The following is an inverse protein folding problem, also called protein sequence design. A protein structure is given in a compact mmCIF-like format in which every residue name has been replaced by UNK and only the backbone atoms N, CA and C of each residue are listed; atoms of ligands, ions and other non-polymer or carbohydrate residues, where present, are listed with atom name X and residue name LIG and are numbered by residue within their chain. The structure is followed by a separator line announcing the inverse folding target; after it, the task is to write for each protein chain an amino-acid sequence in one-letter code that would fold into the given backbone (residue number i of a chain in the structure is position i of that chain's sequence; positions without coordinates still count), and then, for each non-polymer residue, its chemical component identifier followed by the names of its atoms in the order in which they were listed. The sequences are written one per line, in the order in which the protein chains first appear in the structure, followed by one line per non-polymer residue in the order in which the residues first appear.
data_IF_383076542208
#
_entry.id   IF_383076542208
#
_cell.length_a   1.000
_cell.length_b   1.000
_cell.length_c   1.000
_cell.angle_alpha   90.00
_cell.angle_beta   90.00
_cell.angle_gamma   90.00
#
_symmetry.space_group_name_H-M   'P 1'
#
loop_
_entity.id
_entity.type
_entity.pdbx_description
1 polymer ?
#
# COMPACT_ATOMS: atom_id res chain seq x y z
N UNK A 1 17.12 -21.00 -77.69
CA UNK A 1 18.28 -21.09 -76.38
C UNK A 1 17.47 -21.03 -74.94
N UNK A 2 17.38 -21.76 -74.46
CA UNK A 2 16.74 -22.11 -72.82
C UNK A 2 17.35 -20.99 -71.74
N UNK A 3 16.35 -20.31 -71.73
CA UNK A 3 16.78 -19.70 -70.07
C UNK A 3 16.18 -19.98 -69.25
N UNK A 4 17.04 -20.69 -67.66
CA UNK A 4 16.56 -21.17 -66.41
C UNK A 4 16.17 -20.07 -65.74
N UNK A 5 14.98 -20.06 -65.38
CA UNK A 5 14.53 -19.15 -64.28
C UNK A 5 14.68 -19.82 -62.74
N UNK A 6 15.52 -19.45 -62.18
CA UNK A 6 15.74 -19.93 -60.66
C UNK A 6 14.64 -19.12 -59.67
N UNK A 7 13.93 -19.94 -58.94
CA UNK A 7 12.92 -19.55 -58.18
C UNK A 7 13.44 -19.60 -56.70
N UNK A 8 13.98 -18.34 -56.40
CA UNK A 8 14.37 -18.10 -54.72
C UNK A 8 13.64 -18.45 -53.96
N UNK A 9 12.70 -19.73 -53.49
CA UNK A 9 12.11 -19.66 -52.01
C UNK A 9 12.81 -18.67 -50.76
N UNK A 10 12.15 -18.08 -50.38
CA UNK A 10 12.48 -16.94 -49.40
C UNK A 10 11.86 -17.59 -48.08
N UNK A 11 12.66 -18.32 -47.23
CA UNK A 11 11.71 -19.00 -46.21
C UNK A 11 12.00 -17.79 -45.18
N UNK A 12 10.85 -17.44 -44.96
CA UNK A 12 10.98 -16.13 -43.95
C UNK A 12 10.52 -16.66 -42.26
N UNK A 13 12.15 -16.94 -41.71
CA UNK A 13 11.71 -17.43 -40.06
C UNK A 13 11.00 -16.20 -39.38
N UNK A 14 9.61 -16.32 -38.78
CA UNK A 14 9.14 -15.78 -37.55
C UNK A 14 9.70 -16.29 -36.37
N UNK A 15 10.84 -15.14 -35.93
CA UNK A 15 11.13 -15.50 -34.98
C UNK A 15 9.72 -14.69 -33.95
N UNK A 16 8.78 -15.75 -33.18
CA UNK A 16 8.52 -15.12 -32.03
C UNK A 16 9.11 -15.28 -31.09
N UNK A 17 9.42 -13.51 -30.68
CA UNK A 17 10.21 -13.12 -29.33
C UNK A 17 8.96 -13.76 -28.24
N UNK A 18 9.20 -15.22 -27.65
CA UNK A 18 8.34 -14.89 -26.44
C UNK A 18 9.14 -13.89 -25.31
N UNK A 19 8.46 -13.18 -24.94
CA UNK A 19 8.52 -11.75 -24.29
C UNK A 19 8.49 -12.76 -23.07
N UNK A 20 9.44 -13.21 -22.35
CA UNK A 20 9.05 -13.58 -20.78
C UNK A 20 8.78 -12.43 -19.94
N UNK A 21 7.51 -12.54 -19.50
CA UNK A 21 6.92 -11.37 -18.48
C UNK A 21 7.66 -12.12 -17.28
N UNK A 22 8.68 -11.17 -16.96
CA UNK A 22 9.42 -11.28 -15.73
C UNK A 22 7.73 -11.28 -14.67
N UNK A 23 7.65 -12.55 -13.90
CA UNK A 23 6.75 -12.72 -13.07
C UNK A 23 7.54 -12.35 -11.97
N UNK A 24 7.20 -10.56 -11.73
CA UNK A 24 7.12 -10.25 -10.35
C UNK A 24 7.00 -11.32 -9.64
N UNK A 25 7.68 -12.42 -8.49
CA UNK A 25 7.18 -12.86 -7.30
C UNK A 25 5.90 -11.81 -6.67
N UNK A 26 5.07 -12.38 -6.30
CA UNK A 26 3.61 -11.48 -5.78
C UNK A 26 4.40 -11.30 -4.11
N UNK A 27 4.72 -10.07 -3.37
CA UNK A 27 5.03 -9.66 -2.03
C UNK A 27 4.45 -10.39 -1.23
N UNK A 28 5.70 -10.99 -0.61
CA UNK A 28 4.74 -11.15 1.26
C UNK A 28 4.90 -11.03 2.17
N UNK A 29 3.68 -10.32 3.09
CA UNK A 29 3.56 -10.34 3.95
C UNK A 29 3.18 -10.77 5.46
N UNK A 30 4.20 -11.21 6.23
CA UNK A 30 3.47 -11.57 7.37
C UNK A 30 3.37 -13.44 6.60
N UNK A 31 4.71 -13.46 5.92
CA UNK A 31 4.73 -15.15 5.02
C UNK A 31 3.25 -15.55 4.26
N UNK A 32 2.14 -14.65 4.29
CA UNK A 32 1.10 -14.47 3.04
C UNK A 32 1.40 -13.91 1.81
N UNK A 33 1.25 -14.98 0.73
CA UNK A 33 1.11 -13.90 -0.76
C UNK A 33 0.13 -12.91 -0.80
N UNK A 34 0.60 -11.92 -1.31
CA UNK A 34 -0.48 -10.58 -1.73
C UNK A 34 -0.86 -10.75 -3.15
N UNK A 35 -1.64 -10.67 -3.58
CA UNK A 35 -2.54 -10.94 -5.06
C UNK A 35 -2.93 -9.76 -5.83
N UNK A 36 -2.02 -9.35 -6.36
CA UNK A 36 -2.04 -7.90 -7.31
C UNK A 36 -3.81 -7.49 -8.04
N UNK A 37 -4.60 -8.66 -8.17
CA UNK A 37 -5.55 -8.80 -8.54
C UNK A 37 -6.68 -9.07 -7.35
N UNK A 38 -6.91 -8.56 -6.23
CA UNK A 38 -7.25 -8.49 -5.30
C UNK A 38 -7.07 -7.09 -4.95
N UNK A 39 -8.46 -6.67 -3.97
CA UNK A 39 -8.37 -5.55 -3.41
C UNK A 39 -7.75 -5.39 -2.48
N UNK A 40 -7.43 -4.01 -1.66
CA UNK A 40 -6.86 -3.47 -0.17
C UNK A 40 -7.04 -4.61 0.57
N UNK A 41 -8.69 -4.68 0.54
CA UNK A 41 -9.04 -5.62 1.88
C UNK A 41 -8.93 -6.67 1.99
N UNK A 42 -9.20 -7.51 0.95
CA UNK A 42 -9.19 -8.57 -0.15
C UNK A 42 -8.11 -9.31 0.41
N UNK A 43 -7.17 -8.80 0.45
CA UNK A 43 -5.15 -9.35 0.62
C UNK A 43 -5.08 -8.65 2.44
N UNK A 44 -5.49 -7.95 2.90
CA UNK A 44 -5.61 -7.27 4.18
C UNK A 44 -6.18 -8.42 5.13
N UNK A 45 -6.92 -8.70 4.89
CA UNK A 45 -7.61 -10.44 5.44
C UNK A 45 -7.09 -11.40 5.59
N UNK A 46 -6.21 -11.70 4.69
CA UNK A 46 -5.30 -12.89 4.46
C UNK A 46 -4.14 -12.80 5.21
N UNK A 47 -3.92 -11.26 5.65
CA UNK A 47 -2.40 -11.32 6.70
C UNK A 47 -2.42 -11.56 7.66
N UNK A 48 -1.42 -12.51 8.18
CA UNK A 48 -1.75 -12.72 9.90
C UNK A 48 -0.64 -11.78 10.56
N UNK A 49 -0.53 -11.18 10.43
CA UNK A 49 0.24 -10.01 10.94
C UNK A 49 -0.84 -8.44 11.02
N UNK A 50 -2.11 -8.18 10.36
CA UNK A 50 -3.23 -7.31 10.09
C UNK A 50 -4.55 -7.17 10.87
N UNK A 51 -4.06 -8.65 11.76
CA UNK A 51 -5.38 -9.05 12.24
C UNK A 51 -6.26 -7.86 12.97
N UNK A 52 -5.66 -7.13 13.72
CA UNK A 52 -6.03 -5.69 14.49
C UNK A 52 -6.32 -4.78 13.61
N UNK A 53 -5.92 -4.62 12.55
CA UNK A 53 -6.39 -3.53 11.33
C UNK A 53 -7.57 -3.87 11.02
N UNK A 54 -7.88 -5.20 10.33
CA UNK A 54 -9.04 -6.05 9.94
C UNK A 54 -10.11 -5.81 10.69
N UNK A 55 -9.95 -6.10 12.21
CA UNK A 55 -10.92 -5.69 13.31
C UNK A 55 -11.61 -4.36 13.58
N UNK A 56 -10.78 -3.29 13.34
CA UNK A 56 -10.84 -2.12 13.16
C UNK A 56 -11.52 -1.89 11.91
N UNK A 57 -10.98 -1.82 10.87
CA UNK A 57 -12.02 -1.88 9.63
C UNK A 57 -13.17 -2.29 9.34
N UNK A 58 -13.48 -3.60 10.22
CA UNK A 58 -15.01 -4.18 10.18
C UNK A 58 -15.69 -3.16 11.29
N UNK A 59 -14.95 -2.97 12.52
CA UNK A 59 -15.43 -2.28 13.07
C UNK A 59 -16.32 -0.43 13.36
N UNK A 60 -15.53 -0.20 12.14
CA UNK A 60 -15.73 1.11 11.52
C UNK A 60 -16.23 1.27 10.82
N UNK A 61 -16.81 -0.47 9.68
CA UNK A 61 -17.90 -0.26 8.77
C UNK A 61 -16.97 0.65 7.77
N UNK A 62 -15.68 0.22 7.23
CA UNK A 62 -14.62 0.87 6.08
C UNK A 62 -14.59 -0.60 5.69
N UNK A 63 -15.10 -1.29 5.39
CA UNK A 63 -14.47 -2.64 4.83
C UNK A 63 -14.85 -2.53 3.14
N UNK A 64 -16.47 -1.52 3.00
CA UNK A 64 -17.01 -1.09 1.49
C UNK A 64 -16.15 -0.38 0.58
N UNK A 65 -15.37 0.44 1.55
CA UNK A 65 -14.97 1.72 0.97
C UNK A 65 -13.44 0.76 0.52
N UNK A 66 -12.80 0.55 1.58
CA UNK A 66 -11.50 -0.35 0.80
C UNK A 66 -11.98 -1.33 -0.24
N UNK A 67 -13.02 -1.73 -0.33
CA UNK A 67 -13.61 -2.73 -1.83
C UNK A 67 -13.51 -2.06 -2.66
N UNK A 68 -14.14 -0.49 -2.89
CA UNK A 68 -14.57 0.46 -3.81
C UNK A 68 -13.87 0.69 -4.43
N UNK A 69 -13.77 1.37 -5.93
CA UNK A 69 -12.89 1.39 -6.84
C UNK A 69 -11.85 2.77 -6.61
N UNK A 70 -10.58 2.14 -6.41
CA UNK A 70 -9.77 3.47 -5.64
C UNK A 70 -9.52 4.50 -6.98
N UNK A 71 -8.01 5.17 -7.04
CA UNK A 71 -7.02 4.25 -6.53
C UNK A 71 -6.80 4.96 -5.05
N UNK A 72 -6.67 4.09 -3.89
CA UNK A 72 -6.13 4.41 -2.21
C UNK A 72 -4.47 4.07 -2.10
N UNK A 73 -3.87 4.34 -1.89
CA UNK A 73 -2.27 4.41 -0.61
C UNK A 73 -3.04 3.94 0.63
N UNK A 74 -2.98 2.98 0.96
CA UNK A 74 -2.82 2.57 2.85
C UNK A 74 -1.38 2.29 3.17
N UNK A 75 -1.69 3.29 4.07
CA UNK A 75 -0.20 2.38 5.41
C UNK A 75 -1.01 1.91 6.74
N UNK A 76 -0.63 0.69 6.67
CA UNK A 76 -1.40 -0.32 7.27
C UNK A 76 -0.66 -0.84 8.42
N UNK A 77 -0.58 -0.21 9.52
CA UNK A 77 0.44 -0.79 10.95
C UNK A 77 -0.13 -2.58 11.17
N UNK A 78 0.99 -2.82 11.74
CA UNK A 78 0.83 -4.16 12.05
C UNK A 78 0.28 -4.52 12.96
N UNK A 79 0.06 -5.78 13.91
CA UNK A 79 -0.37 -6.09 15.22
C UNK A 79 0.71 -5.72 16.13
N UNK A 80 1.86 -5.32 16.15
CA UNK A 80 3.29 -4.96 16.64
C UNK A 80 2.95 -3.74 16.84
N UNK A 81 2.33 -3.03 15.85
CA UNK A 81 2.31 -1.61 15.44
C UNK A 81 1.25 -1.09 16.55
N UNK A 82 0.03 -1.52 16.84
CA UNK A 82 -1.01 -1.66 17.88
C UNK A 82 -0.55 -2.20 19.33
N UNK A 83 0.26 -2.83 19.41
CA UNK A 83 0.80 -3.53 20.27
C UNK A 83 1.78 -2.28 21.35
N UNK A 84 2.59 -1.34 20.66
CA UNK A 84 3.09 0.00 20.82
C UNK A 84 1.93 0.71 22.13
N UNK A 85 0.67 0.45 21.47
CA UNK A 85 -0.28 1.81 22.14
C UNK A 85 -0.14 1.45 23.81
N UNK A 86 -0.43 2.55 24.20
CA UNK A 86 -0.61 2.35 25.52
C UNK A 86 -1.71 1.43 25.61
N UNK A 87 -1.65 0.11 27.20
CA UNK A 87 -2.60 -0.50 27.25
C UNK A 87 -3.71 -0.50 27.42
N UNK A 88 -4.75 -0.94 27.00
CA UNK A 88 -6.66 -0.71 26.58
C UNK A 88 -6.95 0.42 25.96
N UNK A 89 -5.69 1.39 24.99
CA UNK A 89 -5.98 1.60 23.61
C UNK A 89 -6.98 1.00 23.01
N UNK A 90 -6.55 -0.17 22.31
CA UNK A 90 -6.92 -0.62 20.91
C UNK A 90 -8.56 -0.88 21.35
N UNK A 91 -8.51 -1.69 22.47
CA UNK A 91 -9.96 -1.76 23.31
C UNK A 91 -10.83 -0.74 23.12
N UNK A 92 -10.83 0.01 24.10
CA UNK A 92 -11.51 1.27 23.93
C UNK A 92 -11.90 2.16 22.74
N UNK A 93 -10.83 1.82 21.61
CA UNK A 93 -11.34 2.67 20.18
C UNK A 93 -11.84 1.79 19.37
N UNK A 94 -11.74 0.39 20.03
CA UNK A 94 -13.31 -0.66 19.48
C UNK A 94 -14.61 -0.76 19.76
N UNK A 95 -14.87 0.32 20.92
CA UNK A 95 -15.48 0.21 21.69
C UNK A 95 -17.10 0.86 20.62
N UNK A 96 -18.50 0.61 20.66
CA UNK A 96 -19.23 1.27 19.65
C UNK A 96 -18.87 3.01 20.14
N UNK A 97 -19.16 3.24 21.05
CA UNK A 97 -19.18 4.81 21.52
C UNK A 97 -17.91 5.56 20.90
N UNK A 98 -16.58 5.19 20.64
CA UNK A 98 -15.24 5.48 19.61
C UNK A 98 -15.74 5.04 18.43
N UNK A 99 -16.52 4.81 17.70
CA UNK A 99 -16.54 4.29 16.42
C UNK A 99 -16.38 5.64 15.64
N UNK A 100 -16.62 7.10 15.72
CA UNK A 100 -16.16 8.24 15.45
C UNK A 100 -14.46 8.29 14.78
N UNK A 101 -14.04 8.29 16.39
CA UNK A 101 -12.70 8.32 16.44
C UNK A 101 -11.85 7.31 15.84
N UNK A 102 -12.10 5.87 15.79
CA UNK A 102 -11.94 4.71 14.91
C UNK A 102 -11.85 5.74 14.10
N UNK A 103 -13.00 5.60 13.04
CA UNK A 103 -12.67 5.67 11.82
C UNK A 103 -12.03 7.16 11.22
N UNK A 104 -11.59 8.02 12.10
CA UNK A 104 -11.44 9.34 11.85
C UNK A 104 -9.71 8.40 11.80
N UNK A 105 -9.09 7.71 12.68
CA UNK A 105 -7.59 6.89 12.42
C UNK A 105 -7.76 6.68 11.51
N UNK A 106 -8.63 5.18 11.21
CA UNK A 106 -8.47 4.68 10.14
C UNK A 106 -8.14 5.47 8.64
N UNK A 107 -9.15 6.23 8.76
CA UNK A 107 -9.15 7.34 7.05
C UNK A 107 -7.86 8.14 7.26
N UNK A 108 -7.44 8.67 8.44
CA UNK A 108 -6.48 9.20 8.27
C UNK A 108 -5.16 8.37 7.73
N UNK A 109 -4.90 7.10 8.14
CA UNK A 109 -4.08 6.30 7.29
C UNK A 109 -4.21 6.27 6.00
N UNK A 110 -5.31 6.32 4.94
CA UNK A 110 -5.38 6.82 3.93
C UNK A 110 -5.41 7.90 3.09
N UNK A 111 -4.52 7.48 1.90
CA UNK A 111 -4.42 8.68 1.08
C UNK A 111 -4.99 8.52 -0.38
N UNK A 112 -5.63 9.35 -0.97
CA UNK A 112 -5.91 9.53 -2.10
C UNK A 112 -4.94 8.81 -3.29
N UNK A 113 -4.89 8.44 -4.24
CA UNK A 113 -4.45 8.09 -5.27
C UNK A 113 -3.35 6.59 -4.88
N UNK A 114 -2.63 6.05 -6.42
CA UNK A 114 -1.67 5.03 -6.24
C UNK A 114 -0.75 5.42 -6.01
N UNK A 115 0.00 5.82 -5.19
CA UNK A 115 1.74 6.20 -4.84
C UNK A 115 2.66 5.11 -4.49
N UNK A 116 3.53 5.30 -5.09
CA UNK A 116 5.01 4.60 -4.87
C UNK A 116 5.70 4.87 -4.13
N UNK A 117 6.07 3.83 -3.42
CA UNK A 117 7.64 4.05 -2.36
C UNK A 117 8.74 5.38 -3.30
N UNK A 118 9.04 5.49 -4.73
CA UNK A 118 9.45 5.77 -5.77
C UNK A 118 8.81 7.19 -5.87
N UNK A 119 7.73 7.06 -5.76
CA UNK A 119 6.84 8.63 -5.91
C UNK A 119 7.48 9.45 -4.46
N UNK A 120 7.17 8.79 -3.37
CA UNK A 120 7.23 9.43 -2.20
C UNK A 120 8.79 9.55 -2.13
N UNK A 121 9.60 8.72 -2.25
CA UNK A 121 11.33 9.49 -2.57
C UNK A 121 11.03 10.67 -3.69
N UNK A 122 10.98 10.41 -4.47
CA UNK A 122 10.55 11.92 -5.40
C UNK A 122 10.28 13.42 -4.60
N UNK A 123 9.40 13.03 -4.24
CA UNK A 123 8.51 14.05 -3.46
C UNK A 123 9.56 14.87 -2.54
N UNK A 124 9.79 13.45 -1.66
CA UNK A 124 10.66 13.97 -1.04
C UNK A 124 11.77 15.01 -1.36
N UNK A 125 12.60 14.35 -1.91
CA UNK A 125 13.72 15.33 -2.75
C UNK A 125 13.25 16.42 -3.27
N UNK A 126 12.03 16.48 -4.38
CA UNK A 126 11.18 18.09 -4.44
C UNK A 126 10.81 18.98 -3.31
N UNK A 127 10.85 18.42 -2.49
CA UNK A 127 10.26 18.87 -1.52
C UNK A 127 11.37 19.56 -0.09
N UNK A 128 12.77 19.50 -0.79
CA UNK A 128 14.17 19.23 -0.09
C UNK A 128 13.97 18.12 1.69
N UNK A 129 13.74 17.36 1.73
CA UNK A 129 13.52 16.64 2.41
C UNK A 129 12.62 15.79 3.36
N UNK A 130 11.70 16.26 2.56
CA UNK A 130 10.20 16.55 3.58
C UNK A 130 8.95 16.84 2.21
N UNK A 131 7.70 15.80 2.72
CA UNK A 131 6.84 15.73 1.61
C UNK A 131 5.18 16.09 2.29
N UNK A 132 4.24 16.41 2.35
CA UNK A 132 3.09 16.60 2.89
C UNK A 132 2.08 15.62 2.18
N UNK A 133 1.42 14.68 2.80
CA UNK A 133 0.18 14.27 1.91
C UNK A 133 -1.05 14.56 2.57
N UNK A 134 -2.46 14.33 2.00
CA UNK A 134 -3.71 14.89 2.82
C UNK A 134 -4.23 13.63 2.64
N UNK A 135 -4.40 13.51 3.89
CA UNK A 135 -5.16 11.87 4.45
C UNK A 135 -6.69 12.07 3.71
N UNK A 136 -7.27 10.91 3.83
CA UNK A 136 -9.14 10.60 3.67
C UNK A 136 -9.78 11.47 4.69
N UNK A 137 -9.19 11.55 5.85
CA UNK A 137 -9.54 12.45 7.14
C UNK A 137 -9.72 14.09 6.74
N UNK A 138 -8.30 14.16 6.20
CA UNK A 138 -8.47 15.78 5.93
C UNK A 138 -7.14 15.88 6.41
N UNK A 139 -6.62 15.68 7.24
CA UNK A 139 -6.06 15.81 7.96
C UNK A 139 -4.25 15.68 6.94
N UNK A 140 -2.93 16.19 7.44
CA UNK A 140 -1.71 16.04 6.71
C UNK A 140 -0.73 15.14 6.92
N UNK A 141 0.03 14.12 6.05
CA UNK A 141 0.59 13.26 7.19
C UNK A 141 2.25 13.62 6.31
N UNK A 142 3.40 14.21 7.16
CA UNK A 142 4.37 14.51 6.46
C UNK A 142 5.24 12.76 6.04
N UNK A 143 5.35 12.93 5.12
CA UNK A 143 6.60 12.01 4.63
C UNK A 143 8.39 12.79 4.39
N UNK A 144 8.87 12.09 5.51
CA UNK A 144 10.84 12.18 4.87
C UNK A 144 11.43 10.87 4.48
N UNK A 145 12.68 10.84 4.79
CA UNK A 145 13.92 9.92 4.73
C UNK A 145 14.88 10.34 5.99
N UNK A 146 14.97 8.59 6.32
CA UNK A 146 15.72 8.15 7.30
C UNK A 146 16.62 7.21 6.78
N UNK A 147 17.79 7.94 6.66
CA UNK A 147 18.59 6.73 6.04
C UNK A 147 18.06 6.32 4.67
N UNK A 148 17.82 4.94 4.28
CA UNK A 148 17.57 4.87 3.02
C UNK A 148 15.92 4.49 3.49
N UNK A 149 15.39 4.18 4.87
CA UNK A 149 13.76 4.36 5.45
C UNK A 149 12.99 5.71 5.13
N UNK A 150 11.99 5.15 4.60
CA UNK A 150 10.69 6.41 4.58
C UNK A 150 10.02 6.21 5.77
N UNK A 151 9.96 7.87 6.53
CA UNK A 151 9.70 7.33 7.64
C UNK A 151 7.91 8.68 7.19
N UNK A 152 7.44 8.68 7.91
CA UNK A 152 5.65 9.14 8.21
C UNK A 152 5.98 9.77 9.78
N UNK A 153 5.41 11.08 9.63
CA UNK A 153 5.27 11.89 11.15
C UNK A 153 3.71 12.54 11.00
N UNK A 154 2.99 12.22 11.82
CA UNK A 154 1.54 12.27 11.86
C UNK A 154 1.45 13.59 12.80
N UNK A 155 -0.01 14.62 12.92
CA UNK A 155 0.19 16.21 13.28
C UNK A 155 0.64 15.83 14.86
N UNK A 156 0.82 14.90 15.33
CA UNK A 156 1.03 14.82 17.09
C UNK A 156 2.48 14.67 17.14
N UNK A 157 3.66 14.43 15.81
CA UNK A 157 4.68 14.13 15.90
C UNK A 157 4.96 12.63 16.27
N UNK A 158 3.72 12.23 16.07
CA UNK A 158 4.51 10.53 16.38
C UNK A 158 5.17 10.06 14.88
N UNK A 159 6.03 9.06 14.69
CA UNK A 159 6.53 8.77 14.04
C UNK A 159 6.19 7.11 13.25
N UNK A 160 5.97 6.73 12.13
CA UNK A 160 6.23 5.08 11.91
C UNK A 160 6.65 4.89 10.50
N UNK A 161 7.89 4.25 10.37
CA UNK A 161 8.75 3.66 9.37
C UNK A 161 8.23 2.31 8.57
N UNK A 162 8.44 2.88 7.26
CA UNK A 162 7.51 1.84 6.36
C UNK A 162 8.74 0.66 5.94
N UNK A 163 8.18 -0.28 6.95
CA UNK A 163 8.83 -1.66 6.27
C UNK A 163 8.93 -2.40 5.21
N UNK A 164 7.04 -3.08 4.88
CA UNK A 164 7.23 -3.67 3.18
C UNK A 164 6.85 -2.57 2.85
N UNK A 165 7.19 -2.02 1.60
CA UNK A 165 6.90 -1.23 0.60
C UNK A 165 6.05 -1.22 -0.66
N UNK A 166 5.06 -0.93 -1.57
CA UNK A 166 4.78 -0.93 -2.62
C UNK A 166 3.91 -2.64 -2.73
N UNK A 167 3.21 -2.91 -1.95
CA UNK A 167 2.11 -3.98 -2.06
C UNK A 167 1.07 -3.41 -2.68
N UNK A 168 1.19 -3.52 -4.53
CA UNK A 168 0.43 -3.23 -5.41
C UNK A 168 -0.86 -4.29 -5.03
N UNK A 169 -2.09 -4.19 -5.26
CA UNK A 169 -3.66 -4.28 -5.53
C UNK A 169 -4.34 -3.78 -6.44
N UNK A 170 -5.22 -4.15 -6.73
CA UNK A 170 -6.08 -3.97 -7.97
C UNK A 170 -6.79 -2.46 -8.11
N UNK A 171 -7.34 -2.11 -6.80
CA UNK A 171 -7.66 -0.91 -6.25
C UNK A 171 -7.00 0.29 -5.32
N UNK A 172 -5.55 -0.25 -5.38
CA UNK A 172 -4.42 0.78 -4.82
C UNK A 172 -3.10 0.06 -4.63
N UNK A 173 -2.53 0.64 -3.24
CA UNK A 173 -1.10 0.13 -2.93
C UNK A 173 -1.31 0.09 -1.39
N UNK A 174 -0.67 -0.67 -0.52
CA UNK A 174 -0.40 -0.70 0.65
C UNK A 174 1.07 -0.67 1.07
N UNK A 175 1.57 0.39 1.66
CA UNK A 175 2.64 0.57 2.59
C UNK A 175 2.18 -0.09 4.29
N UNK A 176 3.23 -1.55 4.32
CA UNK A 176 3.20 -1.68 5.95
C UNK A 176 4.08 -1.14 6.58
N UNK A 177 3.74 -0.46 7.89
CA UNK A 177 4.21 0.43 8.80
C UNK A 177 4.44 -0.20 10.21
N UNK A 178 5.11 0.40 11.04
CA UNK A 178 5.57 -0.28 12.29
C UNK A 178 5.37 0.42 13.29
N UNK A 179 4.22 1.67 13.15
CA UNK A 179 3.50 2.07 14.14
C UNK A 179 2.56 2.50 13.90
N UNK A 180 1.47 3.11 14.79
CA UNK A 180 -0.37 3.88 14.39
C UNK A 180 -0.11 5.00 14.37
N UNK A 181 -0.36 5.77 13.64
CA UNK A 181 -0.66 7.34 12.89
C UNK A 181 -1.37 7.67 13.77
N UNK A 182 -1.59 8.60 14.30
CA UNK A 182 -2.47 9.24 15.02
C UNK A 182 -3.13 10.87 14.68
N UNK A 183 -4.46 10.81 13.92
CA UNK A 183 -4.26 12.14 13.84
C UNK A 183 -4.90 13.32 14.79
N UNK A 184 -4.75 14.76 14.69
CA UNK A 184 -5.21 15.83 16.27
C UNK A 184 -6.76 15.89 16.85
#
# INVERSE_FOLDING_TARGET
MKALTKAFLGLALVTCSLAASAQTKDPLVGGAVMYPTKTIFENAVKSPIHKTLVSAVKDAGLADTLNGPGPFTVFAPTDDAFAKLPHGTVDNLMQPENKSTLTKILTYHVVPGRISSSDLKTWIKKGNGKYELKTVEGGMLTVSMSGSNIVLTDEKGGTATITIPDVFQSNGVIHVINAVLMPK
#
